data_IF_814895545319
#
_entry.id   IF_814895545319
#
_cell.length_a   1.000
_cell.length_b   1.000
_cell.length_c   1.000
_cell.angle_alpha   90.00
_cell.angle_beta   90.00
_cell.angle_gamma   90.00
#
_symmetry.space_group_name_H-M   'P 1'
#
loop_
_entity.id
_entity.type
_entity.pdbx_description
1 polymer ?
#
# COMPACT_ATOMS: atom_id res chain seq x y z
N UNK A 1 48.36 -31.03 43.45
CA UNK A 1 49.47 -31.71 42.48
C UNK A 1 48.82 -31.30 41.53
N UNK A 2 49.82 -29.80 41.21
CA UNK A 2 50.15 -29.58 39.53
C UNK A 2 51.53 -30.02 39.23
N UNK A 3 51.84 -30.06 38.12
CA UNK A 3 51.35 -29.14 36.74
C UNK A 3 51.58 -29.53 35.42
N UNK A 4 51.59 -28.02 35.04
CA UNK A 4 52.61 -27.80 33.70
C UNK A 4 51.52 -27.64 31.75
N UNK A 5 51.19 -27.10 31.60
CA UNK A 5 52.29 -26.47 30.54
C UNK A 5 52.39 -26.95 29.17
N UNK A 6 52.23 -26.17 28.33
CA UNK A 6 52.47 -24.78 27.87
C UNK A 6 52.47 -24.85 26.15
N UNK A 7 52.30 -23.87 25.51
CA UNK A 7 52.81 -23.08 24.34
C UNK A 7 52.53 -23.55 23.03
N UNK A 8 52.23 -22.87 22.11
CA UNK A 8 52.83 -21.73 21.28
C UNK A 8 53.24 -22.46 19.78
N UNK A 9 53.24 -22.16 18.70
CA UNK A 9 53.12 -20.47 18.08
C UNK A 9 53.09 -20.90 16.52
N UNK A 10 52.54 -19.76 16.15
CA UNK A 10 52.75 -18.60 14.47
C UNK A 10 52.46 -19.81 13.64
N UNK A 11 51.64 -19.37 12.35
CA UNK A 11 52.44 -18.83 11.16
C UNK A 11 51.72 -19.24 10.03
N UNK A 12 51.36 -17.84 9.07
CA UNK A 12 51.40 -17.54 7.50
C UNK A 12 50.77 -18.29 6.67
N UNK A 13 49.63 -17.37 6.10
CA UNK A 13 49.51 -17.03 4.62
C UNK A 13 48.76 -18.18 3.34
N UNK A 14 48.02 -17.85 3.08
CA UNK A 14 47.33 -17.36 1.89
C UNK A 14 45.94 -17.62 1.66
N UNK A 15 44.68 -16.58 1.21
CA UNK A 15 45.03 -15.53 0.37
C UNK A 15 43.79 -15.84 -0.91
N UNK A 16 42.70 -15.09 -0.69
CA UNK A 16 41.46 -15.09 -2.17
C UNK A 16 41.04 -13.79 -1.87
N UNK A 17 41.13 -13.22 -2.98
CA UNK A 17 40.80 -11.67 -2.76
C UNK A 17 39.31 -11.51 -3.76
N UNK A 18 38.73 -10.97 -2.76
CA UNK A 18 37.12 -10.21 -3.56
C UNK A 18 37.52 -9.01 -4.23
N UNK A 19 36.60 -8.61 -5.43
CA UNK A 19 36.42 -7.45 -5.99
C UNK A 19 35.16 -7.48 -6.85
N UNK A 20 34.28 -6.85 -6.85
CA UNK A 20 33.41 -6.42 -7.17
C UNK A 20 32.67 -4.94 -6.77
N UNK A 21 33.15 -4.15 -7.81
CA UNK A 21 32.79 -2.35 -7.12
C UNK A 21 31.35 -2.01 -7.51
N UNK A 22 30.60 -1.50 -7.18
CA UNK A 22 29.84 -0.48 -7.61
C UNK A 22 30.25 0.52 -8.43
N UNK A 23 29.43 0.79 -9.50
CA UNK A 23 29.14 2.24 -10.32
C UNK A 23 27.74 2.72 -10.70
N UNK A 24 27.44 3.84 -10.58
CA UNK A 24 25.94 4.06 -11.18
C UNK A 24 26.42 4.68 -12.73
N UNK A 25 25.00 4.61 -13.34
CA UNK A 25 25.15 4.96 -14.72
C UNK A 25 24.47 6.61 -14.19
N UNK A 26 25.26 7.54 -15.36
CA UNK A 26 25.36 8.86 -15.47
C UNK A 26 24.32 9.13 -16.80
N UNK A 27 22.95 9.73 -17.11
CA UNK A 27 22.70 10.60 -18.27
C UNK A 27 23.71 11.64 -18.26
N UNK A 28 23.87 11.81 -19.43
CA UNK A 28 23.79 13.21 -20.40
C UNK A 28 24.72 13.41 -21.14
N UNK A 29 24.21 14.15 -22.49
CA UNK A 29 25.47 14.60 -23.49
C UNK A 29 24.96 14.44 -25.21
N UNK A 30 24.03 15.11 -25.53
CA UNK A 30 24.42 15.26 -27.07
C UNK A 30 24.24 16.18 -27.14
N UNK A 31 25.03 17.34 -27.13
CA UNK A 31 25.34 18.73 -28.04
C UNK A 31 24.87 18.80 -29.71
N UNK A 32 25.05 19.17 -30.32
CA UNK A 32 24.22 21.18 -30.31
C UNK A 32 24.19 21.43 -31.53
N UNK A 33 23.78 22.72 -31.65
CA UNK A 33 23.85 23.66 -33.39
C UNK A 33 24.13 22.95 -34.96
N UNK A 34 23.62 23.92 -35.19
CA UNK A 34 23.44 23.92 -36.98
C UNK A 34 22.51 25.07 -37.24
N UNK A 35 22.58 26.00 -36.94
CA UNK A 35 21.52 27.03 -37.88
C UNK A 35 22.54 27.13 -38.92
N UNK A 36 21.19 28.06 -40.20
CA UNK A 36 21.01 29.21 -40.58
C UNK A 36 20.62 28.67 -42.20
N UNK A 37 19.31 29.52 -42.09
CA UNK A 37 19.33 31.02 -43.40
C UNK A 37 18.26 29.87 -44.48
N UNK A 38 17.36 29.87 -44.77
CA UNK A 38 16.50 30.21 -46.07
C UNK A 38 17.18 31.73 -46.73
N UNK A 39 17.08 32.48 -48.19
CA UNK A 39 15.89 32.46 -48.50
C UNK A 39 15.67 32.47 -49.84
N UNK A 40 14.29 32.74 -50.11
CA UNK A 40 13.85 33.12 -51.42
C UNK A 40 14.20 32.86 -53.20
N UNK A 41 13.30 31.76 -53.98
CA UNK A 41 12.73 33.09 -55.22
C UNK A 41 12.50 31.99 -56.35
N UNK A 42 11.12 32.00 -56.92
CA UNK A 42 10.47 32.39 -57.57
C UNK A 42 11.31 31.47 -58.86
N UNK A 43 10.69 30.65 -59.65
CA UNK A 43 9.92 30.65 -61.24
C UNK A 43 9.46 29.00 -62.01
N UNK A 44 7.98 29.39 -61.73
CA UNK A 44 7.57 28.39 -62.98
C UNK A 44 8.14 29.05 -64.41
N UNK A 45 7.83 28.71 -65.64
CA UNK A 45 7.11 27.40 -65.88
C UNK A 45 7.26 26.55 -66.92
N UNK A 46 6.28 25.75 -67.41
CA UNK A 46 6.22 25.20 -68.76
C UNK A 46 7.29 24.04 -69.46
N UNK A 47 7.13 22.95 -69.65
CA UNK A 47 6.02 21.94 -70.08
C UNK A 47 6.53 21.13 -70.92
N UNK A 48 6.34 19.94 -70.77
CA UNK A 48 5.95 18.67 -71.82
C UNK A 48 5.31 17.59 -71.22
N UNK A 49 4.87 17.00 -72.14
CA UNK A 49 3.73 15.50 -72.04
C UNK A 49 4.91 14.08 -72.67
N UNK A 50 5.09 13.27 -71.68
CA UNK A 50 5.12 11.80 -72.33
C UNK A 50 4.57 10.82 -71.14
N UNK A 51 3.40 10.17 -72.39
CA UNK A 51 2.80 8.66 -71.79
C UNK A 51 3.94 7.93 -71.48
N UNK A 52 3.51 6.99 -70.48
CA UNK A 52 4.05 5.61 -70.85
C UNK A 52 2.97 4.87 -69.66
N UNK A 53 2.50 4.01 -70.59
CA UNK A 53 1.31 2.53 -70.07
C UNK A 53 2.13 2.05 -68.86
N UNK A 54 1.50 1.37 -67.99
CA UNK A 54 1.77 0.38 -67.26
C UNK A 54 1.16 -0.01 -66.27
N UNK A 55 -0.04 -1.30 -66.62
CA UNK A 55 -0.90 -1.69 -65.93
C UNK A 55 0.12 -2.77 -64.66
N UNK A 56 -0.34 -2.31 -63.70
CA UNK A 56 -0.38 -3.48 -62.63
C UNK A 56 -1.72 -3.40 -61.55
N UNK A 57 -2.74 -3.76 -61.26
CA UNK A 57 -3.71 -4.16 -60.84
C UNK A 57 -2.61 -3.83 -59.25
N UNK A 58 -2.86 -3.42 -58.58
CA UNK A 58 -2.32 -3.57 -57.34
C UNK A 58 -3.28 -2.94 -56.25
N UNK A 59 -4.20 -4.03 -55.17
CA UNK A 59 -5.40 -3.49 -55.09
C UNK A 59 -4.69 -3.04 -53.20
N UNK A 60 -3.75 -2.15 -53.15
CA UNK A 60 -3.62 -0.70 -52.17
C UNK A 60 -4.90 -0.77 -51.33
N UNK A 61 -5.44 -1.52 -50.40
CA UNK A 61 -6.53 -1.04 -49.64
C UNK A 61 -5.53 0.15 -48.88
N UNK A 62 -6.20 1.47 -48.75
CA UNK A 62 -6.06 2.84 -48.42
C UNK A 62 -5.60 2.55 -47.12
N UNK A 63 -4.90 2.58 -46.33
CA UNK A 63 -4.22 2.55 -44.90
C UNK A 63 -4.84 3.89 -44.40
N UNK A 64 -6.35 4.15 -43.99
CA UNK A 64 -7.22 4.86 -43.30
C UNK A 64 -5.93 5.26 -42.33
N UNK A 65 -5.81 6.80 -42.44
CA UNK A 65 -5.05 7.56 -41.16
C UNK A 65 -6.33 8.22 -41.01
N UNK A 66 -6.82 7.51 -39.94
CA UNK A 66 -8.05 7.78 -38.83
C UNK A 66 -7.22 8.91 -38.23
N UNK A 67 -7.66 10.27 -38.40
CA UNK A 67 -7.38 11.20 -37.69
C UNK A 67 -8.30 11.24 -36.43
N UNK A 68 -7.44 10.49 -35.00
CA UNK A 68 -8.00 10.61 -33.88
C UNK A 68 -8.04 12.36 -33.03
N UNK A 69 -7.53 12.93 -33.73
CA UNK A 69 -8.49 14.07 -33.03
C UNK A 69 -9.43 14.82 -33.62
N UNK A 70 -9.38 14.01 -34.73
CA UNK A 70 -11.06 14.81 -35.60
C UNK A 70 -12.08 13.94 -34.92
N UNK A 71 -12.13 12.75 -34.81
CA UNK A 71 -12.79 11.81 -34.15
C UNK A 71 -13.14 12.11 -32.95
N UNK A 72 -12.28 12.52 -32.02
CA UNK A 72 -11.95 12.75 -30.12
C UNK A 72 -12.91 13.67 -30.63
N UNK A 73 -12.73 15.02 -31.54
CA UNK A 73 -13.53 16.06 -31.64
C UNK A 73 -14.60 16.19 -31.81
N UNK A 74 -15.09 15.20 -32.74
CA UNK A 74 -16.62 14.81 -33.48
C UNK A 74 -17.57 14.00 -31.97
N UNK A 75 -16.95 13.65 -31.23
CA UNK A 75 -17.37 12.48 -30.17
C UNK A 75 -17.76 13.42 -29.47
N UNK A 76 -16.61 14.34 -28.84
CA UNK A 76 -17.09 15.56 -27.85
C UNK A 76 -17.70 16.74 -28.37
N UNK A 77 -18.02 16.63 -29.58
CA UNK A 77 -19.02 18.21 -30.49
C UNK A 77 -18.15 19.32 -30.45
N UNK A 78 -17.04 19.15 -30.55
CA UNK A 78 -16.15 20.15 -30.31
C UNK A 78 -14.98 20.53 -31.82
N UNK A 79 -15.29 21.72 -32.32
CA UNK A 79 -14.11 21.78 -33.83
C UNK A 79 -12.72 21.36 -33.45
N UNK A 80 -12.40 20.27 -34.65
CA UNK A 80 -11.15 20.20 -34.65
C UNK A 80 -9.72 21.23 -34.56
N UNK A 81 -10.56 22.36 -35.03
CA UNK A 81 -8.95 23.23 -35.09
C UNK A 81 -8.98 24.18 -33.61
N UNK A 82 -9.57 23.25 -32.31
CA UNK A 82 -9.70 24.30 -31.30
C UNK A 82 -7.93 23.72 -30.78
N UNK A 83 -7.80 24.33 -29.47
CA UNK A 83 -6.26 23.96 -29.22
C UNK A 83 -6.11 22.44 -28.10
N UNK A 84 -5.07 21.81 -27.91
CA UNK A 84 -4.83 20.45 -27.10
C UNK A 84 -5.69 21.08 -25.99
N UNK A 85 -5.26 22.16 -25.23
CA UNK A 85 -6.06 21.95 -23.83
C UNK A 85 -7.60 22.11 -23.55
N UNK A 86 -8.40 22.87 -25.12
CA UNK A 86 -9.72 22.82 -24.88
C UNK A 86 -10.52 21.38 -25.01
N UNK A 87 -9.37 20.36 -26.13
CA UNK A 87 -9.52 18.93 -26.38
C UNK A 87 -9.97 18.16 -24.87
N UNK A 88 -8.59 18.60 -23.75
CA UNK A 88 -8.36 18.12 -22.69
C UNK A 88 -9.62 18.58 -21.95
N UNK A 89 -9.46 19.85 -21.88
CA UNK A 89 -11.41 19.91 -20.93
C UNK A 89 -12.90 19.65 -21.41
N UNK A 90 -13.04 19.66 -22.64
CA UNK A 90 -13.68 19.06 -22.84
C UNK A 90 -14.09 17.43 -22.77
N UNK A 91 -12.56 16.82 -22.93
CA UNK A 91 -12.71 15.36 -22.15
C UNK A 91 -13.10 15.42 -20.82
N UNK A 92 -12.44 16.12 -19.99
CA UNK A 92 -12.64 16.28 -18.31
C UNK A 92 -14.59 16.26 -18.50
N UNK A 93 -15.13 17.22 -19.02
CA UNK A 93 -16.45 17.42 -19.13
C UNK A 93 -16.82 16.34 -19.40
N UNK A 94 -16.81 15.31 -20.05
CA UNK A 94 -17.29 14.22 -20.63
C UNK A 94 -17.17 13.58 -19.84
N UNK A 95 -16.40 13.38 -19.52
CA UNK A 95 -16.19 12.32 -18.51
C UNK A 95 -16.55 12.46 -16.99
N UNK A 96 -17.36 13.62 -16.74
CA UNK A 96 -17.58 14.00 -15.38
C UNK A 96 -19.31 13.31 -15.81
N UNK A 97 -19.99 14.19 -16.64
CA UNK A 97 -21.26 14.04 -17.78
C UNK A 97 -21.35 12.56 -17.64
N UNK A 98 -20.46 11.54 -18.14
CA UNK A 98 -20.52 10.10 -18.22
C UNK A 98 -21.17 9.63 -16.50
N UNK A 99 -20.31 10.01 -15.71
CA UNK A 99 -20.27 9.69 -14.24
C UNK A 99 -21.49 9.99 -13.63
N UNK A 100 -21.96 11.21 -13.83
CA UNK A 100 -23.08 11.65 -13.61
C UNK A 100 -24.54 10.83 -14.28
N UNK A 101 -24.48 10.45 -15.68
CA UNK A 101 -25.28 9.66 -16.22
C UNK A 101 -25.13 8.46 -15.86
N UNK A 102 -24.28 7.47 -15.35
CA UNK A 102 -23.77 6.49 -14.42
C UNK A 102 -24.51 6.29 -13.10
N UNK A 103 -24.45 7.40 -12.50
CA UNK A 103 -25.09 8.06 -10.85
C UNK A 103 -26.85 7.87 -11.37
N UNK A 104 -27.10 8.66 -12.41
CA UNK A 104 -28.97 8.68 -12.50
C UNK A 104 -29.21 7.45 -13.63
N UNK A 105 -28.09 6.67 -13.87
CA UNK A 105 -29.06 5.11 -14.24
C UNK A 105 -29.08 4.47 -13.19
N UNK A 106 -27.78 4.19 -12.20
CA UNK A 106 -27.91 3.67 -10.76
C UNK A 106 -28.98 3.79 -10.10
N UNK A 107 -29.51 4.85 -10.14
CA UNK A 107 -30.84 5.41 -9.43
C UNK A 107 -31.91 5.29 -9.99
N UNK A 108 -32.32 4.60 -11.31
CA UNK A 108 -33.65 4.58 -11.75
C UNK A 108 -33.82 3.29 -11.87
N UNK A 109 -32.81 2.40 -11.51
CA UNK A 109 -33.35 0.84 -11.74
C UNK A 109 -33.00 0.57 -9.91
N UNK A 110 -34.09 0.50 -9.32
CA UNK A 110 -34.23 0.17 -7.63
C UNK A 110 -33.54 -1.29 -8.01
N UNK A 111 -32.55 -1.42 -6.94
CA UNK A 111 -31.95 -2.96 -6.67
C UNK A 111 -33.49 -3.31 -6.22
N UNK A 112 -33.64 -5.12 -7.21
CA UNK A 112 -34.49 -6.05 -6.47
C UNK A 112 -34.19 -6.26 -4.98
N UNK A 113 -34.53 -5.51 -3.58
CA UNK A 113 -34.24 -6.20 -2.55
C UNK A 113 -33.37 -5.07 -1.52
N UNK A 114 -33.28 -5.21 -0.59
CA UNK A 114 -31.80 -4.81 0.28
C UNK A 114 -31.42 -5.03 -0.24
N UNK A 115 -30.22 -3.72 0.14
CA UNK A 115 -28.24 -4.10 -0.36
C UNK A 115 -28.14 -5.30 0.38
N UNK A 116 -26.93 -6.17 -0.06
CA UNK A 116 -26.35 -7.10 0.56
C UNK A 116 -24.93 -6.94 0.44
N UNK A 117 -24.30 -7.72 0.91
CA UNK A 117 -22.89 -8.30 0.44
C UNK A 117 -22.68 -9.97 0.24
N UNK A 118 -21.95 -10.02 -0.61
CA UNK A 118 -21.07 -11.02 -1.14
C UNK A 118 -19.96 -11.63 -0.77
N UNK A 119 -19.49 -12.63 0.04
CA UNK A 119 -18.47 -13.76 -0.48
C UNK A 119 -18.24 -14.21 -1.48
N UNK A 120 -17.15 -13.85 -2.12
CA UNK A 120 -16.09 -14.90 -3.28
C UNK A 120 -14.63 -15.12 -2.79
N UNK A 121 -14.72 -16.46 -3.26
CA UNK A 121 -13.28 -17.67 -2.68
C UNK A 121 -12.55 -17.55 -4.11
N UNK A 122 -11.67 -16.79 -4.39
CA UNK A 122 -10.60 -16.80 -5.37
C UNK A 122 -9.67 -18.17 -5.16
N UNK A 123 -9.60 -18.94 -6.02
CA UNK A 123 -8.09 -19.90 -5.93
C UNK A 123 -7.56 -20.15 -6.90
N UNK A 124 -6.09 -19.71 -6.31
CA UNK A 124 -4.84 -19.62 -7.17
C UNK A 124 -4.14 -20.94 -7.50
N UNK A 125 -4.22 -21.98 -8.71
CA UNK A 125 -3.48 -23.63 -7.88
C UNK A 125 -2.32 -23.13 -8.75
N UNK A 126 -1.04 -23.35 -7.56
CA UNK A 126 0.15 -23.32 -8.13
C UNK A 126 0.50 -24.01 -9.65
N UNK A 127 0.23 -25.34 -9.56
CA UNK A 127 -0.24 -26.45 -10.39
C UNK A 127 -0.50 -26.48 -11.67
N UNK A 128 -1.74 -25.27 -11.51
CA UNK A 128 -2.53 -25.47 -12.76
C UNK A 128 -2.64 -23.59 -13.01
N UNK A 129 -0.90 -23.72 -13.62
CA UNK A 129 -0.20 -22.27 -14.46
C UNK A 129 -1.54 -21.44 -15.48
N UNK A 130 -1.77 -20.74 -14.41
CA UNK A 130 -2.82 -19.39 -15.21
C UNK A 130 -3.77 -19.41 -14.86
N UNK A 131 -4.98 -20.53 -14.13
CA UNK A 131 -6.01 -19.94 -14.06
C UNK A 131 -6.14 -19.91 -12.52
N UNK A 132 -6.99 -19.05 -12.22
CA UNK A 132 -7.46 -18.41 -10.97
C UNK A 132 -9.09 -18.63 -11.43
N UNK A 133 -9.51 -19.52 -10.44
CA UNK A 133 -10.92 -19.52 -10.51
C UNK A 133 -12.12 -19.06 -9.02
N UNK A 134 -12.79 -18.61 -9.47
CA UNK A 134 -14.04 -17.92 -8.53
C UNK A 134 -14.89 -18.56 -7.92
N UNK A 135 -15.55 -18.77 -6.82
CA UNK A 135 -16.40 -19.41 -6.00
C UNK A 135 -17.46 -18.60 -4.99
N UNK A 136 -18.17 -19.03 -5.33
CA UNK A 136 -19.56 -18.31 -4.29
C UNK A 136 -19.53 -18.55 -3.30
N UNK A 137 -19.38 -20.71 -3.25
CA UNK A 137 -19.07 -21.13 -1.82
C UNK A 137 -17.64 -21.45 -1.58
N UNK A 138 -17.71 -21.19 0.18
CA UNK A 138 -15.83 -21.65 0.67
C UNK A 138 -15.37 -22.81 -0.10
N UNK A 139 -14.45 -23.10 -0.63
CA UNK A 139 -13.50 -24.11 -1.25
C UNK A 139 -13.28 -25.13 -0.14
N UNK A 140 -12.82 -26.51 -0.79
CA UNK A 140 -12.54 -27.32 0.57
C UNK A 140 -11.29 -28.13 0.04
N UNK A 141 -10.54 -29.16 0.99
CA UNK A 141 -9.73 -29.33 0.23
C UNK A 141 -9.58 -30.83 -0.33
N UNK A 142 -9.67 -31.22 -1.11
CA UNK A 142 -9.26 -32.52 -2.23
C UNK A 142 -8.44 -33.54 -1.55
N UNK A 143 -8.78 -34.57 -1.25
CA UNK A 143 -7.67 -35.94 -0.30
C UNK A 143 -7.42 -36.52 -2.02
N UNK A 144 -7.40 -36.10 -3.16
CA UNK A 144 -6.99 -36.35 -4.44
C UNK A 144 -6.18 -35.62 -4.86
N UNK A 145 -5.78 -34.21 -4.44
CA UNK A 145 -4.71 -33.47 -5.07
C UNK A 145 -3.43 -33.25 -4.46
N UNK A 146 -2.45 -32.71 -5.52
CA UNK A 146 -1.24 -32.57 -5.13
C UNK A 146 -1.18 -32.21 -3.74
N UNK A 147 -0.45 -33.60 -2.67
CA UNK A 147 0.14 -32.96 -1.11
C UNK A 147 -1.30 -32.99 -0.40
N UNK A 148 -2.52 -33.47 -0.86
CA UNK A 148 -3.56 -32.99 -0.03
C UNK A 148 -3.80 -31.59 0.20
N UNK A 149 -3.23 -30.91 -0.43
CA UNK A 149 -3.44 -29.31 -0.43
C UNK A 149 -4.31 -28.16 -1.20
N UNK A 150 -4.67 -29.07 -2.26
CA UNK A 150 -5.74 -28.77 -4.04
C UNK A 150 -7.31 -28.52 -3.36
N UNK A 151 -7.50 -27.15 -3.31
CA UNK A 151 -8.55 -26.52 -3.36
C UNK A 151 -9.63 -26.60 -4.45
N UNK A 152 -11.21 -26.99 -4.28
CA UNK A 152 -12.19 -26.80 -5.08
C UNK A 152 -13.21 -26.20 -4.38
N UNK A 153 -14.38 -25.45 -5.21
CA UNK A 153 -15.83 -25.18 -4.85
C UNK A 153 -16.72 -25.74 -5.72
N UNK A 154 -17.75 -25.63 -4.84
CA UNK A 154 -18.82 -26.40 -6.44
C UNK A 154 -19.54 -25.12 -6.90
N UNK A 155 -19.46 -24.36 -6.46
CA UNK A 155 -20.33 -23.04 -7.44
C UNK A 155 -19.57 -22.46 -7.90
N UNK A 156 -18.59 -22.40 -9.10
CA UNK A 156 -17.79 -21.40 -10.15
C UNK A 156 -18.32 -20.21 -10.88
N UNK A 157 -17.99 -19.14 -10.58
CA UNK A 157 -18.56 -17.98 -11.12
C UNK A 157 -17.90 -17.70 -12.53
N UNK A 158 -18.40 -18.06 -13.59
CA UNK A 158 -17.94 -18.48 -14.91
C UNK A 158 -17.44 -16.96 -15.37
N UNK A 159 -18.41 -15.57 -15.39
CA UNK A 159 -18.45 -14.39 -15.54
C UNK A 159 -18.99 -13.68 -14.41
N UNK A 160 -18.16 -12.73 -13.95
CA UNK A 160 -18.33 -11.98 -12.71
C UNK A 160 -19.17 -10.65 -13.66
N UNK A 161 -18.98 -10.03 -14.51
CA UNK A 161 -19.63 -9.01 -14.60
C UNK A 161 -21.59 -9.45 -14.77
N UNK A 162 -21.68 -10.44 -15.76
CA UNK A 162 -22.71 -10.51 -15.62
C UNK A 162 -23.61 -11.63 -14.73
N UNK A 163 -23.24 -11.87 -13.58
CA UNK A 163 -23.06 -12.05 -12.40
C UNK A 163 -23.30 -11.00 -11.14
N UNK A 164 -23.03 -9.41 -11.49
CA UNK A 164 -22.93 -8.43 -11.15
C UNK A 164 -24.02 -7.96 -11.54
N UNK A 165 -24.34 -7.87 -13.29
CA UNK A 165 -25.73 -7.36 -14.10
C UNK A 165 -26.62 -8.30 -12.99
N UNK A 166 -26.86 -9.76 -13.00
CA UNK A 166 -28.06 -9.94 -12.38
C UNK A 166 -28.61 -10.22 -10.94
N UNK A 167 -27.28 -9.52 -9.77
CA UNK A 167 -27.68 -9.14 -8.61
C UNK A 167 -27.09 -7.74 -8.14
N UNK A 168 -27.74 -6.68 -8.85
CA UNK A 168 -27.87 -5.24 -8.65
C UNK A 168 -27.99 -5.34 -7.47
N UNK A 169 -28.41 -5.47 -6.14
CA UNK A 169 -28.44 -5.58 -4.88
C UNK A 169 -27.29 -5.87 -3.96
N UNK A 170 -25.93 -6.05 -4.65
CA UNK A 170 -24.64 -6.37 -4.23
C UNK A 170 -23.93 -5.15 -4.02
N UNK A 171 -24.08 -4.51 -2.82
CA UNK A 171 -23.32 -3.26 -2.28
C UNK A 171 -21.79 -3.55 -2.74
N UNK A 172 -21.20 -4.43 -1.58
CA UNK A 172 -19.80 -4.74 -1.98
C UNK A 172 -19.67 -6.53 -2.05
N UNK A 173 -17.79 -7.05 -2.39
CA UNK A 173 -17.85 -7.88 -2.74
C UNK A 173 -16.54 -7.91 -1.33
N UNK A 174 -16.19 -9.03 -0.83
CA UNK A 174 -15.45 -9.66 0.26
C UNK A 174 -14.87 -10.66 -0.49
N UNK A 175 -13.45 -10.47 -1.12
CA UNK A 175 -12.36 -11.54 -1.51
C UNK A 175 -12.02 -12.25 -0.59
N UNK A 176 -12.00 -13.62 -0.31
CA UNK A 176 -10.95 -14.76 0.40
C UNK A 176 -10.18 -15.55 -0.62
N UNK A 177 -9.11 -15.22 -1.27
CA UNK A 177 -7.98 -15.14 -1.89
C UNK A 177 -6.95 -16.61 -1.68
N UNK A 178 -7.29 -17.71 -1.96
CA UNK A 178 -6.21 -18.93 -1.30
C UNK A 178 -5.47 -19.31 -2.53
N UNK A 179 -4.30 -20.03 -2.12
CA UNK A 179 -3.51 -20.64 -3.00
C UNK A 179 -2.82 -22.07 -2.73
N UNK A 180 -2.83 -22.84 -3.59
CA UNK A 180 -2.81 -24.17 -3.33
C UNK A 180 -1.24 -24.65 -4.02
N UNK A 181 -1.39 -25.77 -3.32
CA UNK A 181 -0.64 -26.45 -4.48
C UNK A 181 1.29 -25.96 -4.21
N UNK A 182 1.17 -25.16 -3.55
CA UNK A 182 2.99 -24.41 -2.94
C UNK A 182 3.64 -25.20 -2.89
N UNK A 183 3.94 -26.41 -2.11
CA UNK A 183 4.56 -27.79 -1.15
C UNK A 183 4.50 -28.74 -2.05
N UNK A 184 5.64 -29.12 -3.20
CA UNK A 184 4.93 -30.34 -4.22
C UNK A 184 5.87 -31.82 -3.05
N UNK A 185 6.75 -31.27 -2.02
CA UNK A 185 7.40 -31.98 -1.28
C UNK A 185 6.62 -32.95 -0.10
N UNK A 186 6.78 -34.20 -0.59
CA UNK A 186 5.74 -35.20 0.64
C UNK A 186 6.39 -34.95 1.69
N UNK A 187 5.47 -34.24 2.50
CA UNK A 187 5.60 -33.88 3.84
C UNK A 187 5.74 -35.55 4.61
N UNK A 188 7.00 -35.93 5.21
CA UNK A 188 7.44 -37.13 6.23
C UNK A 188 6.55 -37.50 7.18
N UNK A 189 5.54 -36.29 7.90
CA UNK A 189 4.71 -36.68 8.46
C UNK A 189 2.86 -36.59 8.48
N UNK A 190 1.69 -37.34 8.89
CA UNK A 190 0.54 -37.06 8.71
C UNK A 190 0.39 -35.83 9.43
N UNK A 191 0.38 -34.72 8.82
CA UNK A 191 -0.55 -33.34 9.52
C UNK A 191 -1.95 -33.69 9.77
N UNK A 192 -2.29 -33.22 10.85
CA UNK A 192 -3.81 -33.16 11.18
C UNK A 192 -4.49 -32.48 9.62
N UNK A 193 -5.81 -32.72 9.28
CA UNK A 193 -6.54 -32.52 7.92
C UNK A 193 -6.36 -30.76 7.61
N UNK A 194 -6.01 -30.76 6.62
CA UNK A 194 -5.75 -29.38 5.91
C UNK A 194 -6.93 -28.85 5.99
N UNK A 195 -7.14 -27.61 6.64
CA UNK A 195 -8.48 -26.91 6.41
C UNK A 195 -8.10 -25.57 5.24
N UNK A 196 -8.76 -25.20 4.69
CA UNK A 196 -8.89 -24.34 3.27
C UNK A 196 -8.11 -23.02 4.42
N UNK A 197 -9.13 -22.30 5.25
CA UNK A 197 -8.11 -21.37 6.28
C UNK A 197 -6.69 -21.78 6.06
N UNK A 198 -6.22 -22.54 6.46
CA UNK A 198 -4.93 -22.44 6.57
C UNK A 198 -4.52 -22.03 4.92
N UNK A 199 -4.89 -22.04 4.03
CA UNK A 199 -4.65 -21.78 2.74
C UNK A 199 -4.55 -20.66 1.96
N UNK A 200 -5.45 -19.62 2.74
CA UNK A 200 -5.99 -18.36 2.95
C UNK A 200 -4.63 -17.38 3.07
N UNK A 201 -4.41 -16.62 1.93
CA UNK A 201 -3.21 -15.81 1.86
C UNK A 201 -4.04 -13.95 1.92
N UNK A 202 -4.70 -13.86 1.51
CA UNK A 202 -4.93 -12.50 1.32
C UNK A 202 -7.35 -12.60 1.73
N UNK A 203 -7.47 -11.17 2.20
CA UNK A 203 -8.71 -11.14 2.05
C UNK A 203 -9.27 -9.46 2.14
N UNK A 204 -9.83 -8.80 1.20
CA UNK A 204 -10.28 -7.52 0.44
C UNK A 204 -11.55 -7.22 0.46
N UNK A 205 -11.53 -6.30 0.49
CA UNK A 205 -13.23 -5.99 -0.04
C UNK A 205 -13.20 -5.09 -1.89
N UNK A 206 -13.93 -5.21 -2.41
CA UNK A 206 -14.25 -4.21 -3.42
C UNK A 206 -15.80 -3.44 -3.70
N UNK A 207 -15.65 -2.37 -3.48
CA UNK A 207 -16.79 -1.65 -3.48
C UNK A 207 -17.57 -1.98 -4.54
N UNK A 208 -18.72 -2.24 -5.05
CA UNK A 208 -19.52 -2.28 -6.35
C UNK A 208 -20.47 -1.41 -6.20
N UNK A 209 -21.23 -0.74 -5.42
CA UNK A 209 -22.46 -0.08 -5.40
C UNK A 209 -21.91 1.25 -5.55
N UNK A 210 -22.14 2.57 -6.25
CA UNK A 210 -21.90 3.56 -6.68
C UNK A 210 -22.24 4.60 -5.68
N UNK A 211 -23.20 3.95 -4.60
CA UNK A 211 -23.77 4.50 -3.69
C UNK A 211 -23.17 4.70 -2.57
N UNK A 212 -22.44 3.52 -2.35
CA UNK A 212 -21.89 2.91 -0.80
C UNK A 212 -20.51 3.47 -0.85
N UNK A 213 -20.16 3.78 -2.35
CA UNK A 213 -18.91 4.76 -2.74
C UNK A 213 -18.77 6.18 -2.36
N UNK A 214 -20.12 6.60 -2.58
CA UNK A 214 -20.31 7.92 -2.43
C UNK A 214 -20.47 8.25 -0.78
N UNK A 215 -21.02 6.91 -0.02
CA UNK A 215 -21.12 7.61 0.99
C UNK A 215 -19.61 7.25 2.28
N UNK A 216 -18.90 6.26 1.36
CA UNK A 216 -18.05 5.79 1.81
C UNK A 216 -16.65 7.08 2.07
N UNK A 217 -16.76 7.83 0.97
CA UNK A 217 -15.66 9.30 0.31
C UNK A 217 -16.22 10.20 1.51
N UNK A 218 -17.45 10.24 1.11
CA UNK A 218 -18.19 11.16 3.00
C UNK A 218 -17.67 10.61 3.96
N UNK A 219 -17.90 9.84 4.55
CA UNK A 219 -17.34 8.83 5.91
C UNK A 219 -15.59 9.27 5.71
N UNK A 220 -14.86 8.89 4.68
CA UNK A 220 -13.07 9.37 4.72
C UNK A 220 -12.82 11.07 4.84
N UNK A 221 -13.81 11.92 4.44
CA UNK A 221 -14.01 13.27 4.58
C UNK A 221 -14.59 13.75 6.01
N UNK A 222 -15.21 12.70 6.90
CA UNK A 222 -15.56 13.20 7.81
C UNK A 222 -15.32 12.89 8.96
N UNK A 223 -14.54 11.21 9.08
CA UNK A 223 -13.87 10.65 10.25
C UNK A 223 -12.57 10.18 9.78
N UNK A 224 -11.95 10.28 8.51
CA UNK A 224 -10.87 9.60 8.66
C UNK A 224 -9.62 10.51 7.78
N UNK A 225 -10.31 11.97 8.27
CA UNK A 225 -8.88 13.03 7.74
C UNK A 225 -7.76 12.94 8.75
N UNK A 226 -6.30 13.14 8.08
CA UNK A 226 -5.21 12.98 8.85
C UNK A 226 -4.76 11.35 9.42
N UNK A 227 -5.28 10.63 8.75
CA UNK A 227 -4.77 9.39 8.78
C UNK A 227 -4.77 8.63 7.13
N UNK A 228 -3.60 7.86 6.63
CA UNK A 228 -3.88 7.29 5.41
C UNK A 228 -5.20 5.90 5.29
N UNK A 229 -6.14 5.66 4.24
CA UNK A 229 -7.04 5.07 4.64
C UNK A 229 -7.42 4.59 3.06
N UNK A 230 -7.83 4.03 2.59
CA UNK A 230 -8.14 3.02 0.83
C UNK A 230 -8.67 4.64 0.72
N UNK A 231 -8.47 4.85 -0.45
CA UNK A 231 -9.68 5.79 -1.89
C UNK A 231 -10.40 5.24 -2.02
N UNK A 232 -11.48 5.17 -1.60
CA UNK A 232 -12.92 5.46 -1.94
C UNK A 232 -13.30 5.84 -3.11
N UNK A 233 -12.77 6.60 -4.05
CA UNK A 233 -13.02 7.59 -4.61
C UNK A 233 -12.55 6.79 -6.34
N UNK A 234 -11.48 5.57 -5.75
CA UNK A 234 -11.10 4.95 -7.01
C UNK A 234 -11.34 3.63 -6.78
N UNK A 235 -11.54 3.06 -7.67
CA UNK A 235 -11.60 1.23 -7.66
C UNK A 235 -10.81 0.39 -6.76
N UNK A 236 -9.85 1.06 -6.01
CA UNK A 236 -8.92 0.83 -4.50
C UNK A 236 -9.49 -0.35 -3.64
N UNK A 237 -8.81 -1.84 -3.73
CA UNK A 237 -9.18 -3.05 -2.67
C UNK A 237 -9.32 -2.19 -1.44
N UNK A 238 -10.33 -2.24 -0.56
CA UNK A 238 -10.12 -2.75 0.80
C UNK A 238 -9.57 -3.72 1.92
N UNK A 239 -7.62 -3.36 1.85
CA UNK A 239 -7.52 -5.11 2.27
C UNK A 239 -7.61 -4.89 3.84
N UNK A 240 -7.70 -6.32 4.42
CA UNK A 240 -7.90 -6.76 5.39
C UNK A 240 -6.49 -6.74 6.10
N UNK A 241 -6.02 -6.36 7.13
CA UNK A 241 -7.12 -5.73 8.87
C UNK A 241 -7.12 -4.75 8.42
N UNK A 242 -8.76 -4.06 9.10
CA UNK A 242 -9.10 -2.46 8.50
C UNK A 242 -8.65 -1.38 9.97
N UNK A 243 -7.57 -1.63 9.62
CA UNK A 243 -6.27 -0.53 10.40
C UNK A 243 -7.17 0.90 10.65
N UNK A 244 -7.20 1.08 9.63
CA UNK A 244 -7.75 2.55 9.96
C UNK A 244 -9.24 2.63 10.37
N UNK A 245 -9.57 1.68 10.59
CA UNK A 245 -11.20 1.96 10.87
C UNK A 245 -10.84 1.77 12.63
N UNK A 246 -9.96 0.55 12.86
CA UNK A 246 -9.58 0.80 14.37
C UNK A 246 -9.37 1.84 15.10
N UNK A 247 -8.66 2.27 14.52
CA UNK A 247 -7.85 3.96 14.95
C UNK A 247 -8.86 5.30 14.94
N UNK A 248 -9.68 4.85 14.20
CA UNK A 248 -10.90 6.28 14.29
C UNK A 248 -11.95 5.38 14.39
N UNK A 249 -12.52 4.40 15.20
CA UNK A 249 -13.68 3.70 15.78
C UNK A 249 -14.84 5.16 15.89
N UNK A 250 -14.23 5.79 17.37
CA UNK A 250 -14.92 6.56 17.54
C UNK A 250 -15.01 8.06 16.97
N UNK A 251 -14.69 8.53 15.72
CA UNK A 251 -14.89 9.39 15.12
C UNK A 251 -15.76 9.16 13.87
N UNK A 252 -16.28 7.42 13.27
CA UNK A 252 -16.57 6.59 12.74
C UNK A 252 -18.14 7.40 13.35
N UNK A 253 -18.43 6.26 14.76
CA UNK A 253 -19.27 6.07 15.28
C UNK A 253 -20.45 7.28 14.87
N UNK A 254 -19.33 8.67 15.45
CA UNK A 254 -19.71 10.03 15.50
C UNK A 254 -20.43 10.35 14.36
N UNK A 255 -20.04 10.03 13.07
CA UNK A 255 -20.03 10.80 11.62
C UNK A 255 -21.13 9.67 11.32
N UNK A 256 -21.71 8.53 11.64
CA UNK A 256 -22.01 7.38 11.69
C UNK A 256 -23.40 7.57 12.23
N UNK A 257 -23.50 8.68 13.21
CA UNK A 257 -24.84 8.82 14.06
C UNK A 257 -25.23 10.51 13.42
N UNK A 258 -24.72 10.77 12.25
CA UNK A 258 -25.29 11.73 11.64
C UNK A 258 -26.33 11.51 10.78
N UNK A 259 -27.44 12.54 10.64
CA UNK A 259 -28.80 12.41 9.64
C UNK A 259 -27.94 12.67 8.22
N UNK A 260 -28.27 11.50 7.25
CA UNK A 260 -27.53 11.22 6.05
C UNK A 260 -28.61 10.96 5.02
N UNK A 261 -28.32 11.05 3.72
CA UNK A 261 -29.65 10.56 3.10
C UNK A 261 -29.76 8.83 3.02
N UNK A 262 -31.35 8.71 2.59
CA UNK A 262 -31.91 7.69 3.36
C UNK A 262 -31.01 6.15 2.36
N UNK A 263 -31.03 6.70 1.28
CA UNK A 263 -30.19 5.67 0.15
C UNK A 263 -28.56 5.22 1.09
N UNK A 264 -28.20 5.81 1.57
CA UNK A 264 -26.64 5.74 2.28
C UNK A 264 -26.89 4.84 3.65
N UNK A 265 -27.84 5.16 3.96
CA UNK A 265 -28.23 4.50 5.54
C UNK A 265 -28.34 3.02 5.24
N UNK A 266 -28.99 2.48 4.71
CA UNK A 266 -29.07 1.08 4.23
C UNK A 266 -27.63 0.06 4.39
N UNK A 267 -27.02 0.87 3.46
CA UNK A 267 -25.75 0.25 2.55
C UNK A 267 -24.51 0.95 3.47
N UNK A 268 -24.71 1.56 4.40
CA UNK A 268 -23.78 2.36 4.96
C UNK A 268 -23.29 1.57 6.36
N UNK A 269 -24.91 0.94 6.87
CA UNK A 269 -25.38 -0.22 8.51
C UNK A 269 -24.53 -1.19 7.63
N UNK A 270 -25.04 -1.95 6.53
CA UNK A 270 -24.17 -3.10 6.12
C UNK A 270 -22.79 -3.28 6.34
N UNK A 271 -22.18 -2.39 5.61
CA UNK A 271 -20.83 -2.27 5.25
C UNK A 271 -20.39 -2.44 7.14
N UNK A 272 -21.05 -1.27 8.18
CA UNK A 272 -20.47 -1.00 9.26
C UNK A 272 -20.81 -2.19 9.89
N UNK A 273 -21.34 -3.06 10.01
CA UNK A 273 -21.93 -4.17 10.33
C UNK A 273 -21.32 -5.48 10.09
N UNK A 274 -20.59 -5.63 8.47
CA UNK A 274 -19.64 -6.42 8.52
C UNK A 274 -18.17 -6.11 9.11
N UNK A 275 -17.89 -5.22 8.88
CA UNK A 275 -16.61 -4.53 9.46
C UNK A 275 -16.67 -4.94 10.87
N UNK A 276 -17.78 -4.61 11.96
CA UNK A 276 -17.88 -5.22 13.38
C UNK A 276 -17.79 -6.69 13.37
N UNK A 277 -18.69 -7.50 12.77
CA UNK A 277 -18.35 -8.75 12.94
C UNK A 277 -17.60 -9.49 12.10
N UNK A 278 -16.32 -8.83 11.44
CA UNK A 278 -15.62 -9.45 10.98
C UNK A 278 -14.17 -9.27 12.31
N UNK A 279 -14.15 -8.16 12.72
CA UNK A 279 -13.30 -7.63 13.48
C UNK A 279 -12.72 -7.39 14.76
N UNK A 280 -14.19 -7.04 15.38
CA UNK A 280 -14.69 -7.26 16.86
C UNK A 280 -14.23 -7.87 17.78
N UNK A 281 -13.68 -9.17 18.07
CA UNK A 281 -13.15 -10.08 18.51
C UNK A 281 -11.51 -9.67 18.83
N UNK A 282 -10.89 -9.52 17.39
CA UNK A 282 -9.46 -9.39 17.36
C UNK A 282 -9.50 -7.90 18.12
N UNK A 283 -10.12 -6.99 18.12
CA UNK A 283 -10.11 -5.65 17.92
C UNK A 283 -10.25 -5.35 19.35
N UNK A 284 -11.31 -5.82 20.89
CA UNK A 284 -11.35 -6.25 22.16
C UNK A 284 -10.06 -7.13 22.51
N UNK A 285 -9.24 -7.76 21.45
CA UNK A 285 -8.14 -8.45 22.30
C UNK A 285 -7.36 -7.27 22.30
N UNK A 286 -7.22 -6.48 21.31
CA UNK A 286 -6.15 -5.44 20.95
C UNK A 286 -6.41 -4.16 22.46
N UNK A 287 -7.39 -4.16 22.36
CA UNK A 287 -7.58 -3.23 23.48
C UNK A 287 -7.76 -3.37 24.74
N UNK A 288 -7.80 -4.66 25.18
CA UNK A 288 -7.08 -5.59 26.51
C UNK A 288 -5.58 -5.16 26.87
N UNK A 289 -4.91 -6.05 25.65
CA UNK A 289 -3.66 -5.44 25.54
C UNK A 289 -3.33 -4.44 25.83
N UNK A 290 -3.51 -3.73 25.05
CA UNK A 290 -3.00 -1.57 25.24
C UNK A 290 -3.39 -1.31 26.42
N UNK A 291 -4.50 -1.46 26.97
CA UNK A 291 -4.74 -1.25 28.74
C UNK A 291 -3.52 -1.35 29.65
N UNK A 292 -3.19 -2.56 29.50
CA UNK A 292 -2.27 -3.30 30.44
C UNK A 292 -0.67 -2.45 29.54
N UNK A 293 -0.44 -1.52 28.64
CA UNK A 293 0.71 -1.35 27.85
C UNK A 293 1.35 -2.59 27.32
N UNK A 294 0.92 -3.86 26.85
CA UNK A 294 1.43 -5.03 26.24
C UNK A 294 1.01 -5.06 24.72
N UNK A 295 1.31 -5.57 24.09
CA UNK A 295 0.89 -6.01 22.76
C UNK A 295 1.60 -7.93 22.23
N UNK A 296 1.04 -8.16 20.78
CA UNK A 296 1.86 -9.49 21.01
C UNK A 296 1.98 -9.20 19.27
N UNK A 297 3.03 -9.96 19.12
CA UNK A 297 3.47 -9.68 17.65
C UNK A 297 2.68 -10.04 16.24
N UNK A 298 1.57 -11.05 16.65
CA UNK A 298 0.64 -10.80 15.66
C UNK A 298 -0.79 -9.54 15.65
N UNK A 299 -0.88 -8.90 16.39
CA UNK A 299 -1.24 -7.65 16.69
C UNK A 299 -0.57 -6.13 16.58
N UNK A 300 0.47 -6.20 16.21
CA UNK A 300 1.71 -5.28 15.90
C UNK A 300 1.09 -3.76 14.82
N UNK A 301 0.61 -4.92 13.52
CA UNK A 301 0.00 -3.43 13.09
C UNK A 301 -1.11 -2.43 13.44
N UNK A 302 -1.83 -2.58 14.53
CA UNK A 302 -2.67 -1.84 15.76
C UNK A 302 -2.17 -0.70 16.38
N UNK A 303 0.02 -0.90 16.44
CA UNK A 303 -0.02 -0.02 17.34
C UNK A 303 0.58 1.21 16.92
N UNK A 304 1.05 1.13 15.70
CA UNK A 304 1.55 2.63 15.07
C UNK A 304 0.72 3.10 13.99
N UNK A 305 0.51 4.42 13.89
CA UNK A 305 -0.04 4.86 12.98
C UNK A 305 0.70 6.13 12.49
N UNK A 306 0.05 6.20 11.16
CA UNK A 306 1.19 7.63 10.15
C UNK A 306 0.84 9.11 10.78
N UNK A 307 2.17 9.46 10.11
CA UNK A 307 1.86 11.12 11.74
C UNK A 307 1.89 10.84 12.80
N UNK A 308 2.39 9.65 13.06
CA UNK A 308 2.63 9.25 14.41
C UNK A 308 3.66 9.71 15.28
N UNK A 309 4.00 10.23 16.99
CA UNK A 309 5.36 9.82 17.30
C UNK A 309 5.90 8.87 18.23
N UNK A 310 6.70 8.29 17.56
CA UNK A 310 7.69 7.05 17.97
C UNK A 310 9.08 7.55 18.84
N UNK A 311 9.65 6.67 19.69
CA UNK A 311 11.10 6.74 20.20
C UNK A 311 11.50 5.96 20.01
N UNK A 312 12.59 5.49 19.41
CA UNK A 312 13.53 4.83 19.35
C UNK A 312 14.45 4.74 20.20
N UNK A 313 15.12 3.23 20.64
CA UNK A 313 16.36 2.80 21.45
C UNK A 313 17.40 1.99 20.87
N UNK A 314 17.36 2.43 19.72
CA UNK A 314 18.97 2.15 18.99
C UNK A 314 19.77 2.21 19.74
N UNK A 315 20.32 3.63 20.84
CA UNK A 315 21.45 3.11 20.88
C UNK A 315 21.53 3.26 22.38
N UNK A 316 20.18 2.47 22.77
CA UNK A 316 19.95 2.53 24.96
C UNK A 316 19.05 2.53 25.10
N UNK A 317 18.72 2.60 26.04
CA UNK A 317 17.34 2.84 26.74
C UNK A 317 17.37 4.14 27.85
N UNK A 318 18.71 4.84 28.16
CA UNK A 318 19.22 5.79 28.99
C UNK A 318 18.46 6.69 28.06
N UNK A 319 17.70 7.98 29.27
CA UNK A 319 16.81 8.92 28.16
C UNK A 319 17.62 9.75 27.22
N UNK A 320 19.20 10.19 27.32
CA UNK A 320 19.70 10.69 26.08
C UNK A 320 20.10 10.22 25.04
N UNK A 321 19.85 8.94 25.03
CA UNK A 321 20.17 7.83 24.00
C UNK A 321 18.88 7.92 23.36
N UNK A 322 17.47 8.07 23.93
CA UNK A 322 16.33 8.17 23.27
C UNK A 322 16.55 8.56 21.64
N UNK A 323 15.69 8.59 20.59
CA UNK A 323 15.78 9.17 19.38
C UNK A 323 14.43 9.42 19.27
N UNK A 324 13.75 10.93 18.52
CA UNK A 324 12.30 11.04 18.17
C UNK A 324 11.70 10.52 17.07
N UNK A 325 11.06 9.93 16.15
CA UNK A 325 10.64 9.99 15.18
C UNK A 325 9.34 10.57 14.35
N UNK A 326 8.83 10.57 13.60
CA UNK A 326 7.91 10.54 12.86
C UNK A 326 7.31 9.37 11.91
N UNK A 327 6.24 8.70 12.26
CA UNK A 327 5.93 7.55 11.04
C UNK A 327 5.67 8.20 9.68
N UNK A 328 5.85 7.60 8.95
CA UNK A 328 5.54 7.95 7.64
C UNK A 328 4.53 6.96 6.95
N UNK A 329 4.52 5.53 7.03
CA UNK A 329 3.74 4.91 6.50
C UNK A 329 3.25 3.71 7.81
N UNK A 330 2.36 2.89 6.92
CA UNK A 330 2.18 1.43 8.56
C UNK A 330 3.14 0.53 8.16
N UNK A 331 3.38 0.06 9.34
CA UNK A 331 4.58 -0.67 10.03
C UNK A 331 4.00 -1.81 8.33
N UNK A 332 5.42 -2.54 8.00
CA UNK A 332 6.06 -3.71 7.39
C UNK A 332 6.01 -4.76 8.20
N UNK A 333 5.27 -5.93 8.50
CA UNK A 333 4.86 -6.54 8.78
C UNK A 333 5.36 -8.26 8.14
N UNK A 334 6.21 -8.83 8.12
CA UNK A 334 6.45 -10.16 7.65
C UNK A 334 6.71 -11.50 8.59
N UNK A 335 6.55 -12.50 8.19
CA UNK A 335 6.85 -13.88 9.25
C UNK A 335 7.67 -14.65 8.04
N UNK A 336 8.50 -14.62 8.37
CA UNK A 336 9.53 -15.96 7.56
C UNK A 336 10.28 -17.01 8.43
N UNK A 337 10.26 -18.31 8.12
CA UNK A 337 9.78 -19.57 8.69
C UNK A 337 9.92 -19.35 10.44
N UNK A 338 8.53 -19.25 10.70
CA UNK A 338 8.28 -18.48 11.81
C UNK A 338 8.89 -17.65 13.01
N UNK A 339 9.86 -17.42 12.25
CA UNK A 339 10.33 -15.95 12.68
C UNK A 339 9.58 -14.13 11.96
N UNK A 340 8.98 -13.68 13.16
CA UNK A 340 8.47 -12.63 12.72
C UNK A 340 9.45 -11.63 12.77
N UNK A 341 9.37 -10.96 12.03
CA UNK A 341 10.00 -9.06 11.40
C UNK A 341 8.83 -8.17 11.03
N UNK A 342 9.16 -6.82 11.60
CA UNK A 342 8.84 -5.47 11.28
C UNK A 342 9.57 -4.66 11.28
N UNK A 343 9.14 -3.72 10.20
CA UNK A 343 10.06 -2.46 9.93
C UNK A 343 8.57 -1.09 9.81
N UNK A 344 9.21 -0.10 9.85
CA UNK A 344 8.71 1.56 9.42
C UNK A 344 9.46 2.40 8.68
N UNK A 345 8.55 2.89 7.83
CA UNK A 345 9.72 4.25 7.64
C UNK A 345 9.18 5.36 8.40
N UNK A 346 10.52 5.89 8.93
CA UNK A 346 10.37 6.96 9.94
C UNK A 346 10.80 8.38 9.53
N UNK A 347 10.70 9.86 10.25
CA UNK A 347 11.24 10.49 9.58
C UNK A 347 12.22 11.13 11.21
N UNK A 348 13.03 11.98 10.91
CA UNK A 348 13.75 12.53 11.57
C UNK A 348 14.12 13.88 11.04
N UNK A 349 14.57 15.07 12.03
CA UNK A 349 15.78 15.85 11.60
C UNK A 349 16.98 15.52 11.64
N UNK A 350 18.49 16.00 10.83
CA UNK A 350 19.47 15.70 11.35
C UNK A 350 20.43 17.18 11.14
N UNK A 351 21.43 17.50 11.41
CA UNK A 351 22.11 18.55 11.33
C UNK A 351 23.65 18.14 10.73
N UNK A 352 24.17 18.18 9.63
CA UNK A 352 25.98 17.84 8.92
C UNK A 352 26.25 18.99 9.07
N UNK A 353 26.08 20.28 9.25
CA UNK A 353 25.85 21.52 8.57
C UNK A 353 24.80 22.54 8.06
N UNK A 354 23.83 21.71 7.49
CA UNK A 354 22.57 21.81 7.20
C UNK A 354 21.53 21.35 7.50
N UNK A 355 20.50 21.79 7.77
CA UNK A 355 19.50 21.22 8.38
C UNK A 355 18.85 20.32 7.51
N UNK A 356 18.37 19.18 7.66
CA UNK A 356 17.87 18.50 6.46
C UNK A 356 16.67 17.35 7.20
N UNK A 357 15.79 17.34 6.40
CA UNK A 357 14.70 16.07 6.98
C UNK A 357 15.61 14.77 6.04
N UNK A 358 15.60 13.66 7.00
CA UNK A 358 15.73 12.41 7.01
C UNK A 358 14.44 11.46 6.92
N UNK A 359 14.81 10.37 5.78
CA UNK A 359 13.53 8.96 5.84
C UNK A 359 14.38 8.34 6.73
N UNK A 360 14.57 7.29 7.53
CA UNK A 360 14.66 6.06 8.12
C UNK A 360 14.25 4.94 7.80
N UNK A 361 14.26 3.72 7.50
CA UNK A 361 13.74 2.53 7.71
C UNK A 361 14.03 1.76 9.49
N UNK A 362 13.22 2.06 10.27
CA UNK A 362 13.59 1.55 11.51
C UNK A 362 13.23 0.04 11.78
N UNK A 363 13.87 -0.96 12.17
CA UNK A 363 14.09 -2.23 12.06
C UNK A 363 13.52 -2.63 13.56
N UNK A 364 12.32 -3.69 13.88
CA UNK A 364 11.56 -4.02 14.99
C UNK A 364 11.86 -5.52 14.66
N UNK A 365 13.37 -6.11 15.64
CA UNK A 365 14.06 -7.22 15.87
C UNK A 365 13.35 -8.02 16.95
N UNK A 366 14.18 -9.07 17.15
CA UNK A 366 13.75 -9.65 18.39
C UNK A 366 12.70 -9.79 19.00
N UNK A 367 11.33 -9.99 17.90
CA UNK A 367 9.68 -9.47 18.70
C UNK A 367 10.10 -11.46 19.13
N UNK A 368 9.11 -11.49 20.19
CA UNK A 368 8.69 -12.58 20.40
C UNK A 368 8.32 -13.29 19.49
N UNK A 369 7.71 -14.59 20.12
CA UNK A 369 6.55 -15.51 19.59
C UNK A 369 5.34 -14.39 19.09
N UNK A 370 4.64 -14.82 17.82
CA UNK A 370 3.11 -14.14 17.69
C UNK A 370 2.11 -13.85 18.25
N UNK A 371 1.85 -14.89 19.20
CA UNK A 371 0.92 -14.69 20.25
C UNK A 371 1.49 -14.53 21.81
N UNK A 372 2.78 -14.45 21.95
CA UNK A 372 3.31 -14.22 23.11
C UNK A 372 2.77 -12.74 23.45
N UNK A 373 2.76 -12.54 24.85
CA UNK A 373 2.44 -10.88 25.15
C UNK A 373 3.51 -10.44 25.71
N UNK A 374 4.07 -9.11 25.62
CA UNK A 374 4.81 -8.61 26.26
C UNK A 374 4.85 -7.21 25.97
N UNK A 375 5.60 -6.45 27.04
CA UNK A 375 5.60 -5.21 27.35
C UNK A 375 6.06 -4.09 26.45
N UNK A 376 5.26 -3.49 25.79
CA UNK A 376 5.12 -2.30 24.03
C UNK A 376 6.73 -1.61 24.83
N UNK A 377 6.93 -1.45 26.29
CA UNK A 377 8.51 -0.41 26.48
C UNK A 377 9.48 -1.72 25.86
N UNK A 378 9.15 -2.87 25.74
CA UNK A 378 10.45 -3.69 25.80
C UNK A 378 10.89 -3.35 24.42
N UNK A 379 9.97 -2.75 23.36
CA UNK A 379 10.08 -2.70 21.73
C UNK A 379 11.71 -1.74 21.77
N UNK A 380 12.39 -2.22 20.68
CA UNK A 380 13.17 -1.31 20.76
C UNK A 380 12.68 0.25 20.00
N UNK A 381 11.34 0.44 19.60
CA UNK A 381 10.67 1.03 18.52
C UNK A 381 8.79 1.36 19.37
N UNK A 382 8.05 2.19 19.67
CA UNK A 382 6.93 2.28 20.47
C UNK A 382 6.87 3.67 20.51
N UNK A 383 5.36 3.85 20.56
CA UNK A 383 4.61 4.95 20.10
C UNK A 383 4.95 6.20 21.49
N UNK A 384 5.23 7.19 21.59
CA UNK A 384 5.15 7.60 22.66
C UNK A 384 4.25 8.32 23.52
N UNK A 385 2.95 7.66 23.18
CA UNK A 385 2.00 7.81 24.13
C UNK A 385 2.43 6.98 25.38
N UNK A 386 3.29 5.75 25.24
CA UNK A 386 3.67 4.71 26.05
C UNK A 386 4.57 5.15 27.22
N UNK A 387 5.28 5.90 26.77
CA UNK A 387 6.92 6.43 27.18
C UNK A 387 6.25 7.26 28.46
N UNK A 388 7.36 7.25 29.84
CA UNK A 388 6.98 7.80 31.05
C UNK A 388 7.42 9.70 30.22
N UNK A 389 6.50 10.40 31.30
CA UNK A 389 6.54 11.58 31.44
C UNK A 389 8.09 12.57 30.98
N UNK A 390 8.60 12.33 31.75
CA UNK A 390 10.29 12.28 32.09
C UNK A 390 10.94 12.22 30.68
N UNK A 391 10.61 11.42 30.41
CA UNK A 391 11.44 10.78 28.59
C UNK A 391 10.83 11.84 28.02
N UNK A 392 9.30 12.14 27.52
CA UNK A 392 8.70 13.21 26.68
C UNK A 392 9.53 14.31 27.02
N UNK A 393 9.64 14.86 27.78
CA UNK A 393 10.27 16.23 28.20
C UNK A 393 11.19 16.49 27.79
N UNK A 394 12.49 15.54 28.07
CA UNK A 394 13.23 15.35 27.91
C UNK A 394 14.43 15.39 26.22
N UNK A 395 13.44 14.58 25.83
CA UNK A 395 13.22 14.57 24.34
C UNK A 395 12.88 15.93 23.71
N UNK A 396 11.82 16.32 23.66
CA UNK A 396 10.71 17.96 23.67
C UNK A 396 11.21 18.69 23.66
N UNK A 397 12.63 18.92 25.13
CA UNK A 397 13.71 19.46 25.46
C UNK A 397 15.17 19.63 24.21
N UNK A 398 15.33 18.48 24.37
CA UNK A 398 16.41 18.11 23.10
C UNK A 398 15.38 18.76 21.66
N UNK A 399 14.68 18.36 21.33
CA UNK A 399 14.56 18.75 19.93
C UNK A 399 13.83 20.23 20.03
N UNK A 400 13.72 20.71 20.92
CA UNK A 400 13.45 22.63 21.45
C UNK A 400 14.88 22.92 21.09
N UNK A 401 16.05 22.60 21.68
CA UNK A 401 17.48 23.38 21.25
C UNK A 401 18.26 22.91 20.23
N UNK A 402 17.38 21.50 19.31
CA UNK A 402 18.03 21.00 17.81
C UNK A 402 17.68 22.53 17.05
N UNK A 403 16.39 21.97 17.16
CA UNK A 403 15.41 23.20 16.32
C UNK A 403 15.80 24.67 16.30
N UNK A 404 16.62 25.21 17.40
CA UNK A 404 17.02 26.33 17.89
C UNK A 404 18.72 26.93 16.80
N UNK A 405 18.81 25.84 16.37
CA UNK A 405 20.77 25.36 15.87
C UNK A 405 20.42 25.65 14.36
N UNK A 406 18.56 26.03 14.05
CA UNK A 406 18.31 25.54 12.18
C UNK A 406 18.84 27.18 11.61
N UNK A 407 19.28 28.07 13.13
CA UNK A 407 19.39 29.67 12.69
C UNK A 407 20.54 29.68 13.01
N UNK A 408 21.62 29.10 13.16
CA UNK A 408 22.93 29.09 13.72
C UNK A 408 22.85 29.79 14.77
N UNK A 409 22.23 29.45 16.16
CA UNK A 409 22.84 29.90 17.32
C UNK A 409 23.46 29.73 17.63
N UNK A 410 24.22 30.20 18.53
CA UNK A 410 25.18 29.92 19.05
C UNK A 410 25.12 28.68 20.68
N UNK A 411 24.90 27.24 20.56
CA UNK A 411 24.81 26.71 21.66
C UNK A 411 26.10 26.03 22.66
N UNK A 412 26.31 27.21 23.89
CA UNK A 412 27.48 27.12 24.63
C UNK A 412 27.21 25.73 25.68
N UNK A 413 28.29 24.59 25.33
CA UNK A 413 28.21 23.69 26.46
C UNK A 413 28.85 24.08 27.35
N UNK A 414 28.19 23.77 28.80
CA UNK A 414 29.25 23.52 30.19
C UNK A 414 29.60 22.41 30.00
N UNK A 415 30.89 21.87 29.90
CA UNK A 415 31.04 20.69 30.16
C UNK A 415 31.11 20.61 31.83
N UNK A 416 30.28 20.36 32.63
CA UNK A 416 30.27 19.14 33.79
C UNK A 416 31.01 17.86 33.56
N UNK A 417 31.90 17.63 33.92
CA UNK A 417 32.77 16.72 33.68
C UNK A 417 32.18 15.39 34.03
N UNK A 418 32.70 14.42 32.88
CA UNK A 418 32.40 12.96 32.63
C UNK A 418 31.45 12.79 31.76
N UNK A 419 30.96 12.76 30.31
CA UNK A 419 30.56 11.94 29.60
C UNK A 419 31.23 12.57 28.26
N UNK A 420 31.47 11.84 27.23
CA UNK A 420 32.23 11.61 26.21
C UNK A 420 31.10 10.72 24.86
N UNK A 421 31.16 11.40 24.32
CA UNK A 421 30.98 10.95 22.89
C UNK A 421 29.30 11.55 22.01
N UNK A 422 29.28 12.59 21.66
CA UNK A 422 28.32 12.98 20.40
C UNK A 422 28.56 12.31 19.16
N UNK A 423 27.85 11.42 19.04
CA UNK A 423 27.88 10.37 17.88
C UNK A 423 26.39 10.37 17.49
N UNK A 424 25.86 11.22 16.28
CA UNK A 424 24.80 11.61 15.35
C UNK A 424 23.64 11.54 15.88
N UNK A 425 23.11 12.32 16.33
CA UNK A 425 21.70 12.44 17.28
C UNK A 425 20.79 12.37 15.77
N UNK A 426 20.12 11.82 15.16
CA UNK A 426 18.54 12.03 15.14
C UNK A 426 17.73 12.13 16.10
N UNK A 427 17.18 13.74 15.76
CA UNK A 427 16.31 14.36 16.93
C UNK A 427 14.69 14.36 16.35
#
# INVERSE_FOLDING_TARGET
>A
MDPSDGVGTSGVRHGFEGGSRNRPIRESGIEDLGDYASPTSEREPEGDQKEKDGDADSKYRPIMQISWRSEICRLLEISPDVSDEKVVEAMGIAHQKLREIDQLRSTEKAPQGPPRFQIFHSVRCESLKGEENLYIDRPWVMETGPSNAHLRGSQPIQNLELYLERNKEIGFIVHMDYRCCRDTRPRARPEPELDASSLLEREHISVISPVLRSALVHLANTALTGIPHPDFGENEDINHPYIWWFHRRSEIDKAMDKPRPEAWLHVTQLFHDYILDRMMDDWETVDKLLERNKISAQYMDYLFVPDQMVIYKGQGNAPEKLQGFVVEDWIRTRTLNATFSASIDALSWSFDGEFNRMVETLPIDNLPSEISEFDILDLPLYPMQFASHPVVTALRHRGQMFWKCRLRNYVSYTKEEEDDEIQSSAS
#
